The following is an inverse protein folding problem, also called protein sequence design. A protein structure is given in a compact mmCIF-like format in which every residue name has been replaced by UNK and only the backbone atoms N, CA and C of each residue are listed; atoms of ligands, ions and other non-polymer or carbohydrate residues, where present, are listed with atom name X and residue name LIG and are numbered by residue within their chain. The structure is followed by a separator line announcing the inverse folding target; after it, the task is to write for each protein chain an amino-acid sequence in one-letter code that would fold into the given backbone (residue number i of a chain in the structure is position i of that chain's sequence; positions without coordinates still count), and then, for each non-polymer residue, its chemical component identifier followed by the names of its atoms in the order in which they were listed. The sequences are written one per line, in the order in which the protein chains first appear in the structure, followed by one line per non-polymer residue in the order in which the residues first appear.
data_IF_452606238706
#
_entry.id   IF_452606238706
#
_cell.length_a   1.000
_cell.length_b   1.000
_cell.length_c   1.000
_cell.angle_alpha   90.00
_cell.angle_beta   90.00
_cell.angle_gamma   90.00
#
_symmetry.space_group_name_H-M   'P 1'
#
loop_
_entity.id
_entity.type
_entity.pdbx_description
1 polymer ?
#
# COMPACT_ATOMS: atom_id res chain seq x y z
N UNK A 1 -8.67 -14.96 -0.91
CA UNK A 1 -10.16 -15.05 -0.58
C UNK A 1 -10.53 -14.27 -0.86
N UNK A 2 -11.87 -14.50 -1.25
CA UNK A 2 -12.51 -13.43 -1.70
C UNK A 2 -13.85 -13.12 -0.94
N UNK A 3 -14.17 -12.16 -1.25
CA UNK A 3 -15.86 -11.51 -0.32
C UNK A 3 -16.60 -11.98 -0.66
N UNK A 4 -17.53 -12.54 0.10
CA UNK A 4 -18.88 -13.30 -0.17
C UNK A 4 -20.26 -12.63 -0.12
N UNK A 5 -20.79 -11.52 1.37
CA UNK A 5 -21.40 -10.95 1.18
C UNK A 5 -21.03 -9.29 2.12
N UNK A 6 -21.49 -8.47 2.00
CA UNK A 6 -21.22 -6.92 2.55
C UNK A 6 -22.52 -6.18 2.83
N UNK A 7 -22.26 -5.97 4.22
CA UNK A 7 -22.90 -5.19 4.83
C UNK A 7 -23.12 -3.82 5.42
N UNK A 8 -23.83 -2.94 4.74
CA UNK A 8 -23.31 -1.21 4.99
C UNK A 8 -24.60 -0.58 5.79
N UNK A 9 -24.13 0.09 7.06
CA UNK A 9 -24.84 0.60 7.64
C UNK A 9 -24.77 2.10 8.00
N UNK A 10 -25.43 3.38 7.41
CA UNK A 10 -24.88 4.86 7.36
C UNK A 10 -23.86 5.15 6.89
N UNK A 11 -23.50 4.44 5.71
CA UNK A 11 -22.66 5.09 4.95
C UNK A 11 -22.84 5.53 3.81
N UNK A 12 -22.45 6.56 3.52
CA UNK A 12 -22.77 7.76 1.75
C UNK A 12 -23.58 7.77 2.07
N UNK A 13 -24.36 7.21 0.94
CA UNK A 13 -25.64 7.54 0.52
C UNK A 13 -26.64 6.40 1.14
N UNK A 14 -26.12 5.17 1.60
CA UNK A 14 -27.06 4.42 2.13
C UNK A 14 -27.27 3.95 3.73
N UNK A 15 -28.42 4.04 3.65
CA UNK A 15 -29.26 3.92 5.58
C UNK A 15 -28.68 2.18 5.42
N UNK A 16 -29.29 1.85 5.14
CA UNK A 16 -29.25 0.20 4.75
C UNK A 16 -28.76 -0.47 3.76
N UNK A 17 -27.61 -1.28 3.47
CA UNK A 17 -28.02 -2.35 2.98
C UNK A 17 -27.25 -3.54 2.48
N UNK A 18 -27.65 -4.77 2.35
CA UNK A 18 -26.83 -5.91 2.37
C UNK A 18 -26.55 -6.43 0.70
N UNK A 19 -25.26 -6.89 0.59
CA UNK A 19 -24.83 -7.53 -0.79
C UNK A 19 -24.25 -8.93 -1.00
N UNK A 20 -24.38 -9.55 -1.41
CA UNK A 20 -24.00 -10.79 -2.00
C UNK A 20 -23.16 -10.91 -3.62
N UNK A 21 -21.63 -11.49 -3.14
CA UNK A 21 -21.14 -11.55 -3.88
C UNK A 21 -20.51 -13.02 -4.81
N UNK A 22 -20.86 -13.04 -6.33
CA UNK A 22 -19.93 -14.45 -6.66
C UNK A 22 -18.57 -14.23 -6.33
N UNK A 23 -17.71 -15.47 -6.50
CA UNK A 23 -16.05 -15.31 -6.20
C UNK A 23 -15.21 -15.25 -7.45
N UNK A 24 -16.03 -14.83 -8.67
CA UNK A 24 -15.34 -14.11 -9.33
C UNK A 24 -15.60 -12.74 -9.87
N UNK A 25 -16.20 -12.69 -11.16
CA UNK A 25 -16.83 -11.18 -11.21
C UNK A 25 -18.36 -10.97 -10.95
N UNK A 26 -18.11 -9.81 -10.22
CA UNK A 26 -19.11 -8.61 -9.71
C UNK A 26 -19.54 -7.45 -10.55
N UNK A 27 -19.93 -7.14 -11.42
CA UNK A 27 -20.90 -6.21 -11.98
C UNK A 27 -21.54 -4.80 -11.52
N UNK A 28 -21.49 -3.60 -11.15
CA UNK A 28 -21.99 -2.85 -10.49
C UNK A 28 -22.69 -1.76 -11.72
N UNK A 29 -23.51 -1.81 -12.08
CA UNK A 29 -23.97 -0.96 -12.70
C UNK A 29 -25.69 -0.13 -12.62
N UNK A 30 -26.17 1.22 -13.11
CA UNK A 30 -26.64 1.67 -12.31
C UNK A 30 -26.67 3.49 -12.96
N UNK A 31 -27.41 4.84 -12.85
CA UNK A 31 -27.23 5.78 -12.74
C UNK A 31 -26.60 6.16 -11.36
N UNK A 32 -26.29 7.79 -12.54
CA UNK A 32 -25.01 8.42 -11.57
C UNK A 32 -25.64 8.41 -10.24
N UNK A 33 -24.82 8.70 -9.21
CA UNK A 33 -25.62 8.87 -7.91
C UNK A 33 -25.90 7.75 -6.75
N UNK A 34 -26.12 6.42 -7.91
CA UNK A 34 -26.78 5.52 -7.17
C UNK A 34 -26.25 4.33 -5.96
N UNK A 35 -24.58 5.13 -6.26
CA UNK A 35 -24.31 4.42 -4.90
C UNK A 35 -22.69 3.60 -4.92
N UNK A 36 -22.37 3.24 -6.59
CA UNK A 36 -21.46 2.24 -7.02
C UNK A 36 -20.42 2.37 -6.78
N UNK A 37 -19.81 3.48 -6.18
CA UNK A 37 -18.72 4.16 -6.16
C UNK A 37 -18.52 3.81 -4.75
N UNK A 38 -19.71 4.03 -3.58
CA UNK A 38 -19.90 3.93 -2.43
C UNK A 38 -19.70 2.41 -1.96
N UNK A 39 -19.97 1.68 -2.87
CA UNK A 39 -20.16 0.42 -2.49
C UNK A 39 -18.49 -0.09 -2.63
N UNK A 40 -17.79 -0.21 -3.53
CA UNK A 40 -16.47 -0.18 -3.85
C UNK A 40 -15.53 0.46 -2.69
N UNK A 41 -15.93 1.85 -2.39
CA UNK A 41 -15.33 2.33 -1.59
C UNK A 41 -15.45 1.68 -0.19
N UNK A 42 -16.90 1.11 0.20
CA UNK A 42 -16.85 0.01 1.40
C UNK A 42 -15.90 -0.83 1.67
N UNK A 43 -15.83 -1.90 -0.02
CA UNK A 43 -14.90 -2.96 0.35
C UNK A 43 -13.41 -2.40 0.18
N UNK A 44 -13.17 -1.57 -0.18
CA UNK A 44 -11.44 -0.85 0.04
C UNK A 44 -11.30 -0.69 1.18
N UNK A 45 -12.23 0.03 2.09
CA UNK A 45 -12.16 0.43 3.30
C UNK A 45 -12.43 -0.70 4.45
N UNK A 46 -12.99 -1.96 4.01
CA UNK A 46 -12.74 -3.16 4.77
C UNK A 46 -11.26 -3.85 4.78
N UNK A 47 -10.85 -3.67 3.60
CA UNK A 47 -9.49 -3.93 3.13
C UNK A 47 -8.48 -3.48 3.92
N UNK A 48 -8.42 -2.00 3.98
CA UNK A 48 -7.48 -1.16 4.24
C UNK A 48 -7.06 -0.07 5.66
N UNK A 49 -8.87 -0.41 6.13
CA UNK A 49 -8.81 0.74 6.97
C UNK A 49 -9.03 1.65 6.46
N UNK A 50 -8.90 2.13 5.34
CA UNK A 50 -9.22 3.50 4.67
C UNK A 50 -9.48 3.82 3.60
N UNK A 51 -10.56 5.01 3.31
CA UNK A 51 -10.98 5.57 2.37
C UNK A 51 -10.45 6.05 1.18
N UNK A 52 -10.32 5.70 0.16
CA UNK A 52 -9.65 6.17 -1.69
C UNK A 52 -10.21 7.67 -2.48
N UNK A 53 -11.05 7.76 -1.51
CA UNK A 53 -11.78 9.25 -1.70
C UNK A 53 -11.45 10.26 -1.02
N UNK A 54 -11.23 10.14 0.05
CA UNK A 54 -10.80 11.26 1.58
C UNK A 54 -10.40 10.52 2.76
N UNK A 55 -9.40 11.51 2.80
CA UNK A 55 -8.48 10.81 4.48
C UNK A 55 -9.11 10.66 5.11
N UNK A 56 -10.33 11.71 5.45
CA UNK A 56 -11.34 12.26 6.62
C UNK A 56 -12.45 10.78 6.97
N UNK A 57 -12.62 9.97 7.56
CA UNK A 57 -13.03 8.88 7.70
C UNK A 57 -15.01 8.86 8.05
N UNK A 58 -14.95 10.67 8.91
CA UNK A 58 -16.16 11.29 9.59
C UNK A 58 -16.68 11.58 7.89
N UNK A 59 -16.55 11.97 6.39
CA UNK A 59 -17.45 11.86 5.56
C UNK A 59 -17.79 11.32 5.11
N UNK A 60 -17.03 9.42 5.67
CA UNK A 60 -17.98 8.65 4.92
C UNK A 60 -19.57 8.36 5.96
N UNK A 61 -19.47 9.01 7.09
CA UNK A 61 -21.31 9.01 7.63
C UNK A 61 -22.12 9.61 6.76
N UNK A 62 -22.89 8.74 7.06
CA UNK A 62 -24.22 9.13 5.70
C UNK A 62 -24.68 10.69 6.33
N UNK A 63 -25.65 11.18 5.92
CA UNK A 63 -26.10 13.03 6.45
C UNK A 63 -27.27 12.20 7.73
N UNK A 64 -27.06 13.38 8.95
CA UNK A 64 -28.16 12.82 9.69
C UNK A 64 -27.85 11.64 10.39
N UNK A 65 -26.89 11.00 10.65
CA UNK A 65 -26.29 9.60 11.31
C UNK A 65 -25.35 10.33 12.06
N UNK A 66 -24.84 9.27 13.27
CA UNK A 66 -23.91 9.44 14.07
C UNK A 66 -22.93 8.71 13.73
N UNK A 67 -23.08 7.35 13.13
CA UNK A 67 -22.11 6.43 12.87
C UNK A 67 -21.77 5.89 11.44
N UNK A 68 -21.56 5.26 11.22
CA UNK A 68 -21.26 3.64 10.17
C UNK A 68 -20.76 2.44 10.88
N UNK A 69 -21.41 1.79 10.02
CA UNK A 69 -20.92 0.10 10.52
C UNK A 69 -20.82 0.16 8.67
N UNK A 70 -19.77 -0.75 8.62
CA UNK A 70 -19.66 -1.65 7.66
C UNK A 70 -19.25 -3.28 7.81
N UNK A 71 -19.41 -4.43 7.25
CA UNK A 71 -19.28 -5.75 8.14
C UNK A 71 -19.23 -6.68 6.45
N UNK A 72 -17.65 -6.98 6.06
CA UNK A 72 -17.67 -7.73 5.32
C UNK A 72 -17.77 -9.73 5.28
N UNK A 73 -18.30 -10.46 4.71
CA UNK A 73 -17.53 -11.84 5.37
C UNK A 73 -16.70 -12.58 3.96
N UNK A 74 -16.13 -12.91 4.79
CA UNK A 74 -14.93 -13.64 3.43
C UNK A 74 -15.40 -14.98 2.85
N UNK A 75 -14.71 -15.87 2.23
CA UNK A 75 -14.88 -16.90 2.02
C UNK A 75 -14.74 -18.29 2.83
N UNK A 76 -13.58 -17.78 3.79
CA UNK A 76 -13.43 -18.68 5.02
C UNK A 76 -14.46 -18.22 6.12
N UNK A 77 -15.14 -17.71 6.23
CA UNK A 77 -16.06 -17.38 6.68
C UNK A 77 -16.03 -16.26 8.34
N UNK A 78 -14.56 -15.40 7.67
CA UNK A 78 -14.09 -14.84 8.35
C UNK A 78 -14.85 -13.46 8.34
N UNK A 79 -15.38 -12.27 9.54
CA UNK A 79 -16.01 -11.14 9.27
C UNK A 79 -14.95 -9.93 9.50
N UNK A 80 -14.39 -9.45 8.41
CA UNK A 80 -13.74 -7.78 8.65
C UNK A 80 -15.24 -6.82 8.98
N UNK A 81 -14.92 -6.06 10.14
CA UNK A 81 -15.58 -5.19 10.49
C UNK A 81 -15.60 -3.48 11.13
N UNK A 82 -15.61 -2.46 10.34
CA UNK A 82 -14.95 -1.33 10.22
C UNK A 82 -16.50 -0.29 11.04
N UNK A 83 -15.93 0.49 12.49
CA UNK A 83 -17.05 1.27 12.92
C UNK A 83 -16.33 2.18 12.80
N UNK A 84 -16.78 3.53 12.90
CA UNK A 84 -17.02 4.87 12.79
C UNK A 84 -18.22 5.99 13.69
N UNK A 85 -17.64 6.54 14.18
CA UNK A 85 -18.67 7.36 15.06
C UNK A 85 -18.35 9.06 14.58
N UNK A 86 -18.75 10.04 14.76
CA UNK A 86 -18.66 11.47 14.95
C UNK A 86 -17.17 11.81 16.04
N UNK A 87 -17.44 11.16 17.31
CA UNK A 87 -16.39 11.54 18.01
C UNK A 87 -15.27 10.63 18.48
N UNK A 88 -15.41 9.21 17.84
CA UNK A 88 -14.15 8.01 18.06
C UNK A 88 -13.12 8.30 16.88
N UNK A 89 -12.23 7.78 17.20
CA UNK A 89 -11.37 7.20 16.36
C UNK A 89 -11.95 6.23 14.97
N UNK A 90 -11.79 5.63 14.30
CA UNK A 90 -11.73 4.31 13.34
C UNK A 90 -11.45 3.40 14.31
N UNK A 91 -12.92 2.17 14.29
CA UNK A 91 -12.50 0.47 15.22
C UNK A 91 -12.57 -0.37 13.71
N UNK A 92 -11.37 -1.06 14.15
CA UNK A 92 -10.97 -2.39 12.76
C UNK A 92 -10.96 -3.28 13.86
N UNK A 93 -12.05 -4.27 13.34
CA UNK A 93 -12.35 -5.30 13.73
C UNK A 93 -11.77 -6.65 13.13
N UNK A 94 -11.25 -7.89 12.92
CA UNK A 94 -11.46 -9.28 12.83
C UNK A 94 -12.42 -10.35 13.68
N UNK A 95 -13.57 -10.88 13.55
CA UNK A 95 -13.83 -11.68 14.05
C UNK A 95 -14.55 -10.97 15.53
N UNK A 96 -14.18 -9.82 15.41
CA UNK A 96 -14.77 -9.21 16.23
C UNK A 96 -13.47 -9.01 17.58
N UNK A 97 -12.59 -9.29 17.20
CA UNK A 97 -11.19 -9.05 17.76
C UNK A 97 -10.68 -7.64 16.98
N UNK A 98 -9.82 -6.62 18.28
CA UNK A 98 -9.17 -5.41 17.62
C UNK A 98 -7.81 -5.81 16.56
N UNK A 99 -7.89 -5.26 15.41
CA UNK A 99 -7.21 -5.51 14.60
C UNK A 99 -6.46 -4.21 13.47
N UNK A 100 -5.22 -4.70 13.14
CA UNK A 100 -4.94 -2.76 12.55
C UNK A 100 -5.50 -2.99 11.25
N UNK A 101 -4.85 -1.95 10.23
CA UNK A 101 -4.66 -1.63 8.88
C UNK A 101 -4.05 -3.16 8.04
N UNK A 102 -2.96 -3.46 8.92
CA UNK A 102 -1.94 -4.51 8.12
C UNK A 102 -2.96 -5.98 8.26
N UNK A 103 -3.64 -5.96 9.67
CA UNK A 103 -4.11 -7.47 9.40
C UNK A 103 -5.68 -7.22 8.70
N UNK A 104 -5.98 -6.08 8.51
CA UNK A 104 -6.97 -6.94 7.49
C UNK A 104 -6.69 -6.71 6.05
N UNK A 105 -5.96 -5.48 5.68
CA UNK A 105 -5.27 -5.88 4.55
C UNK A 105 -4.24 -7.35 3.93
N UNK A 106 -3.62 -7.70 5.03
CA UNK A 106 -3.36 -9.62 4.68
C UNK A 106 -4.39 -10.11 4.92
N UNK A 107 -5.70 -9.77 5.10
CA UNK A 107 -6.88 -10.77 5.08
C UNK A 107 -7.82 -10.71 4.21
N UNK A 108 -7.97 -9.68 3.86
CA UNK A 108 -8.24 -9.39 2.30
C UNK A 108 -7.14 -8.38 1.30
N UNK A 109 -6.49 -8.85 0.66
CA UNK A 109 -5.75 -8.23 0.03
C UNK A 109 -6.42 -7.36 -1.33
N UNK A 110 -6.47 -6.19 -1.55
CA UNK A 110 -7.07 -5.26 -2.14
C UNK A 110 -6.19 -4.39 -3.43
N UNK A 111 -6.75 -4.53 -4.40
CA UNK A 111 -6.00 -3.35 -5.57
C UNK A 111 -6.89 -2.19 -6.32
N UNK A 112 -7.12 -0.85 -6.12
CA UNK A 112 -7.88 -0.26 -7.10
C UNK A 112 -7.58 0.10 -8.28
N UNK A 113 -8.14 -0.05 -9.03
CA UNK A 113 -7.78 0.24 -10.38
C UNK A 113 -8.42 1.52 -10.98
N UNK A 114 -7.79 2.46 -11.53
CA UNK A 114 -9.11 3.57 -11.48
C UNK A 114 -8.02 4.46 -12.67
N UNK A 115 -8.53 5.53 -13.09
CA UNK A 115 -7.82 6.21 -14.30
C UNK A 115 -6.96 7.12 -13.56
N UNK A 116 -6.50 6.84 -12.33
CA UNK A 116 -5.15 7.39 -11.53
C UNK A 116 -3.94 6.14 -11.65
N UNK A 117 -4.38 5.17 -11.72
CA UNK A 117 -3.51 4.14 -12.37
C UNK A 117 -2.66 4.46 -13.21
N UNK A 118 -2.72 5.11 -13.96
CA UNK A 118 -2.05 5.59 -15.35
C UNK A 118 -1.12 6.28 -14.69
N UNK A 119 -1.18 6.64 -13.38
CA UNK A 119 -0.17 7.69 -12.29
C UNK A 119 1.51 6.53 -12.17
N UNK A 120 0.80 5.74 -12.17
CA UNK A 120 1.72 4.43 -11.80
C UNK A 120 3.41 4.69 -12.85
N UNK A 121 2.93 5.36 -14.16
CA UNK A 121 3.71 5.53 -15.22
C UNK A 121 4.09 6.61 -15.22
N UNK A 122 3.27 7.75 -14.87
CA UNK A 122 3.61 9.24 -15.39
C UNK A 122 4.11 10.16 -13.72
N UNK A 123 3.46 8.99 -12.86
CA UNK A 123 3.80 9.66 -11.31
C UNK A 123 5.72 9.12 -10.51
N UNK A 124 5.49 9.84 -9.25
CA UNK A 124 6.79 9.94 -8.65
C UNK A 124 7.33 8.66 -8.47
N UNK A 125 8.53 7.95 -8.56
CA UNK A 125 9.35 7.24 -7.59
C UNK A 125 8.65 6.51 -6.81
N UNK A 126 7.98 7.13 -5.50
CA UNK A 126 7.57 6.90 -4.39
C UNK A 126 5.91 6.34 -4.58
N UNK A 127 5.15 6.20 -5.58
CA UNK A 127 3.71 5.72 -5.98
C UNK A 127 4.19 4.24 -6.05
N UNK A 128 5.46 4.24 -7.35
CA UNK A 128 5.36 2.67 -7.38
C UNK A 128 6.40 1.83 -6.24
N UNK A 129 7.14 2.43 -5.12
CA UNK A 129 7.41 1.85 -4.01
C UNK A 129 6.02 1.69 -2.92
N UNK A 130 5.18 2.24 -3.25
CA UNK A 130 4.02 1.88 -2.25
C UNK A 130 3.26 0.88 -2.55
N UNK A 131 3.06 0.61 -3.88
CA UNK A 131 2.51 -0.60 -4.25
C UNK A 131 3.47 -1.76 -3.99
N UNK A 132 4.39 -1.44 -4.62
CA UNK A 132 5.56 -2.92 -4.23
C UNK A 132 5.54 -3.65 -2.10
N UNK A 133 5.59 -2.20 -2.02
CA UNK A 133 6.01 -1.99 -0.43
C UNK A 133 4.05 -2.87 0.29
N UNK A 134 3.23 -2.67 -0.51
CA UNK A 134 1.68 -2.92 0.10
C UNK A 134 2.09 -4.75 -0.06
N UNK A 135 2.30 -5.10 -1.77
CA UNK A 135 2.10 -6.51 -1.77
C UNK A 135 2.89 -7.00 -0.93
N UNK A 136 4.33 -6.58 -0.79
CA UNK A 136 5.43 -7.65 0.27
C UNK A 136 4.57 -7.43 1.70
N UNK A 137 4.38 -6.33 2.14
CA UNK A 137 3.11 -6.41 3.79
C UNK A 137 2.56 -7.39 3.74
N UNK A 138 1.73 -7.55 2.71
CA UNK A 138 0.53 -8.55 2.21
C UNK A 138 0.85 -10.13 2.27
N UNK A 139 1.90 -10.05 1.65
CA UNK A 139 2.44 -11.38 1.51
C UNK A 139 3.25 -12.44 2.54
N UNK A 140 4.19 -11.13 3.03
CA UNK A 140 5.58 -11.32 4.10
C UNK A 140 5.47 -10.87 5.60
N UNK A 141 4.51 -11.26 6.29
CA UNK A 141 4.99 -10.35 7.92
C UNK A 141 6.04 -9.97 8.57
N UNK A 142 7.34 -10.99 7.92
CA UNK A 142 8.26 -10.01 8.00
C UNK A 142 8.64 -9.23 7.77
N UNK A 143 8.36 -9.16 6.55
CA UNK A 143 8.83 -7.57 5.94
C UNK A 143 8.30 -6.39 6.12
N UNK A 144 7.09 -6.28 7.17
CA UNK A 144 6.22 -5.51 7.49
C UNK A 144 6.96 -4.79 9.14
N UNK A 145 7.57 -5.67 9.72
CA UNK A 145 8.68 -5.62 10.65
C UNK A 145 9.93 -5.02 10.25
N UNK A 146 10.56 -5.37 9.42
CA UNK A 146 11.63 -4.73 8.71
C UNK A 146 11.29 -3.63 8.13
N UNK A 147 10.07 -3.38 7.69
CA UNK A 147 9.88 -2.21 7.13
C UNK A 147 9.91 -1.06 7.80
N UNK A 148 9.45 -1.33 8.95
CA UNK A 148 8.77 -0.09 10.13
C UNK A 148 10.18 -0.35 10.62
N UNK A 149 11.16 -1.04 10.98
CA UNK A 149 12.41 -0.50 11.73
C UNK A 149 13.27 0.14 10.58
N UNK A 150 12.76 -0.13 9.41
CA UNK A 150 14.13 1.01 8.69
C UNK A 150 14.06 1.98 8.46
N UNK A 151 11.90 2.15 8.43
CA UNK A 151 11.05 3.61 8.61
C UNK A 151 11.77 4.69 9.83
N UNK A 152 11.59 3.70 11.20
CA UNK A 152 11.85 3.96 11.94
C UNK A 152 13.77 4.44 12.42
N UNK A 153 14.48 3.92 11.53
CA UNK A 153 15.88 3.97 11.47
C UNK A 153 16.21 5.63 10.91
N UNK A 154 15.24 5.50 9.57
CA UNK A 154 15.39 6.69 8.55
C UNK A 154 15.21 8.19 9.08
N UNK A 155 14.06 7.74 9.78
CA UNK A 155 13.19 8.85 10.18
C UNK A 155 14.28 9.36 11.60
N UNK A 156 15.05 8.77 12.71
CA UNK A 156 15.96 8.92 13.48
C UNK A 156 17.02 9.38 13.03
N UNK A 157 17.65 9.18 11.68
CA UNK A 157 18.99 9.43 11.05
C UNK A 157 18.68 10.76 10.73
N UNK A 158 17.13 11.28 10.13
CA UNK A 158 16.94 12.71 9.40
C UNK A 158 16.69 13.34 10.68
N UNK A 159 16.47 12.92 11.92
CA UNK A 159 16.25 14.01 13.01
C UNK A 159 17.83 14.22 13.38
N UNK A 160 18.90 13.26 13.58
CA UNK A 160 20.25 13.98 13.86
C UNK A 160 21.00 14.79 12.82
N UNK A 161 20.60 14.65 11.15
CA UNK A 161 20.68 15.63 10.42
C UNK A 161 20.44 16.86 10.90
N UNK A 162 19.10 17.13 11.21
CA UNK A 162 19.01 18.12 11.74
C UNK A 162 19.25 19.08 13.20
N UNK A 163 19.90 18.56 13.93
CA UNK A 163 20.45 18.54 14.68
C UNK A 163 21.88 19.37 14.73
N UNK A 164 22.31 20.40 15.20
CA UNK A 164 23.37 21.26 14.91
C UNK A 164 24.39 20.64 15.20
N UNK A 165 24.37 19.53 17.28
CA UNK A 165 25.39 18.75 17.62
C UNK A 165 25.43 17.78 16.74
N UNK A 166 26.70 17.29 15.99
CA UNK A 166 27.02 16.25 15.28
C UNK A 166 26.55 14.90 15.69
N UNK A 167 25.22 14.51 16.73
CA UNK A 167 25.36 12.70 17.26
C UNK A 167 25.70 12.10 15.89
N UNK A 168 26.71 10.73 16.36
CA UNK A 168 27.13 9.64 16.30
C UNK A 168 26.23 9.21 14.69
N UNK A 169 26.52 9.81 13.48
CA UNK A 169 25.77 9.53 12.19
C UNK A 169 26.41 8.43 11.96
N UNK A 170 27.77 7.77 12.27
CA UNK A 170 27.99 6.30 11.88
C UNK A 170 26.77 5.19 12.70
N UNK A 171 26.94 5.11 13.77
CA UNK A 171 25.91 4.37 14.73
C UNK A 171 24.59 4.50 13.78
N UNK A 172 24.02 5.70 13.26
CA UNK A 172 22.73 5.53 12.52
C UNK A 172 23.08 4.88 11.32
N UNK A 173 23.70 5.02 10.33
CA UNK A 173 24.56 4.88 9.19
C UNK A 173 24.49 3.66 9.14
N UNK A 174 24.94 2.64 10.25
CA UNK A 174 25.19 1.22 10.54
C UNK A 174 23.75 0.47 10.96
N UNK A 175 23.08 1.12 11.47
CA UNK A 175 21.81 0.95 11.80
C UNK A 175 20.63 0.71 10.60
N UNK A 176 20.94 1.96 9.42
CA UNK A 176 20.01 1.72 8.36
C UNK A 176 20.42 1.15 6.89
N UNK A 177 22.09 0.55 7.12
CA UNK A 177 22.56 0.09 6.25
C UNK A 177 22.18 -1.67 7.10
N UNK A 178 21.88 -1.92 7.92
CA UNK A 178 21.60 -3.01 8.38
C UNK A 178 19.69 -3.34 8.33
N UNK A 179 19.17 -2.19 8.83
CA UNK A 179 17.40 -2.41 8.22
C UNK A 179 17.22 -2.70 7.09
N UNK A 180 17.73 -2.10 6.07
CA UNK A 180 17.88 -1.72 4.52
C UNK A 180 17.79 -3.22 3.71
N UNK A 181 18.77 -3.73 4.05
CA UNK A 181 19.89 -5.67 3.54
C UNK A 181 18.21 -6.26 3.65
N UNK A 182 17.42 -6.35 4.62
CA UNK A 182 15.91 -7.19 4.41
C UNK A 182 14.81 -6.80 3.25
N UNK A 183 15.06 -5.37 3.44
CA UNK A 183 14.00 -4.77 2.54
C UNK A 183 14.90 -4.59 1.00
N UNK A 184 15.60 -4.63 0.58
CA UNK A 184 16.78 -4.75 -0.78
C UNK A 184 16.23 -6.54 -1.55
N UNK A 185 16.68 -7.28 -0.05
CA UNK A 185 16.18 -8.73 -0.78
C UNK A 185 15.27 -8.53 -0.70
N UNK A 186 14.25 -8.55 -0.18
CA UNK A 186 12.78 -9.01 -0.70
C UNK A 186 11.79 -7.89 -1.58
N UNK A 187 12.78 -6.83 -2.31
CA UNK A 187 12.18 -6.20 -2.81
C UNK A 187 12.84 -6.56 -4.19
N UNK A 188 14.17 -7.28 -4.20
CA UNK A 188 14.49 -7.69 -5.53
C UNK A 188 14.01 -9.15 -5.88
N UNK A 189 13.51 -10.01 -4.75
CA UNK A 189 12.66 -11.37 -5.13
C UNK A 189 11.07 -10.99 -5.29
N UNK A 190 10.55 -9.82 -5.21
CA UNK A 190 9.55 -9.59 -5.31
C UNK A 190 9.38 -8.91 -7.14
N UNK A 191 10.64 -7.97 -7.25
CA UNK A 191 10.36 -8.00 -8.86
C UNK A 191 11.07 -8.67 -9.75
N UNK A 192 11.68 -9.61 -9.23
CA UNK A 192 11.72 -10.59 -10.40
C UNK A 192 10.48 -11.66 -10.48
N UNK A 193 10.03 -11.80 -9.82
CA UNK A 193 8.67 -12.89 -9.69
C UNK A 193 7.55 -11.69 -10.70
N UNK A 194 7.54 -10.24 -10.12
CA UNK A 194 6.53 -9.47 -10.70
C UNK A 194 7.32 -9.13 -12.60
N UNK A 195 8.46 -9.01 -13.21
CA UNK A 195 8.79 -9.62 -14.47
C UNK A 195 8.86 -10.65 -15.30
N UNK A 196 9.16 -11.89 -14.10
CA UNK A 196 8.62 -13.10 -15.06
C UNK A 196 6.82 -13.26 -15.17
N UNK A 197 6.22 -13.18 -14.27
CA UNK A 197 4.61 -12.69 -14.50
C UNK A 197 4.32 -11.51 -15.85
N UNK A 198 4.99 -10.35 -15.34
CA UNK A 198 4.37 -9.19 -17.10
C UNK A 198 5.21 -10.63 -18.17
N UNK A 199 5.95 -11.05 -18.19
CA UNK A 199 6.28 -11.72 -19.25
C UNK A 199 5.55 -12.57 -19.85
N UNK A 200 5.24 -13.63 -19.04
CA UNK A 200 3.92 -14.49 -19.47
C UNK A 200 2.95 -14.40 -19.51
N UNK A 201 2.20 -12.92 -18.70
CA UNK A 201 1.02 -12.40 -19.02
C UNK A 201 1.27 -11.22 -20.37
N UNK A 202 2.34 -10.86 -21.18
CA UNK A 202 2.79 -10.40 -21.95
C UNK A 202 2.14 -11.40 -23.41
N UNK A 203 2.63 -13.02 -23.11
CA UNK A 203 2.16 -13.10 -24.34
C UNK A 203 1.58 -13.87 -24.57
N UNK A 204 -0.04 -14.10 -23.28
CA UNK A 204 -1.31 -14.30 -23.81
C UNK A 204 -1.79 -12.87 -24.87
N UNK A 205 -1.38 -12.16 -25.29
CA UNK A 205 -1.46 -10.90 -26.09
C UNK A 205 -1.06 -11.06 -27.32
N UNK A 206 -0.60 -12.46 -27.55
CA UNK A 206 -0.04 -12.97 -28.72
C UNK A 206 -1.37 -12.77 -29.94
N UNK A 207 -0.89 -11.91 -30.83
CA UNK A 207 -1.59 -12.23 -31.66
C UNK A 207 -2.54 -10.62 -31.90
N UNK A 208 -2.61 -9.81 -31.04
CA UNK A 208 -2.86 -8.33 -30.41
C UNK A 208 -2.44 -7.41 -30.72
N UNK A 209 -2.43 -6.32 -31.40
CA UNK A 209 -1.82 -5.11 -31.82
C UNK A 209 -1.19 -4.77 -30.93
N UNK A 210 -1.38 -4.51 -29.83
CA UNK A 210 -0.60 -4.20 -28.28
C UNK A 210 0.06 -4.90 -27.94
N UNK A 211 0.61 -6.27 -28.46
CA UNK A 211 1.56 -7.16 -28.09
C UNK A 211 2.99 -6.77 -28.98
N UNK A 212 2.76 -6.05 -30.02
CA UNK A 212 4.34 -5.57 -30.46
C UNK A 212 4.55 -4.41 -29.41
N UNK A 213 3.76 -3.63 -29.36
CA UNK A 213 4.08 -2.82 -28.11
C UNK A 213 4.91 -3.48 -26.32
N UNK A 214 4.04 -4.19 -26.27
CA UNK A 214 4.74 -5.06 -24.32
C UNK A 214 5.72 -5.84 -25.00
N UNK A 215 5.61 -6.68 -25.86
CA UNK A 215 7.16 -7.27 -25.49
C UNK A 215 8.24 -6.45 -26.05
N UNK A 216 8.71 -5.43 -26.03
CA UNK A 216 9.57 -4.48 -26.28
C UNK A 216 9.79 -3.49 -24.75
N UNK A 217 8.86 -3.77 -23.81
CA UNK A 217 8.76 -2.91 -22.33
C UNK A 217 9.80 -3.92 -21.49
N UNK A 218 11.33 -3.39 -21.22
CA UNK A 218 11.69 -3.75 -20.14
C UNK A 218 11.42 -2.85 -18.53
N UNK A 219 11.65 -3.64 -17.77
CA UNK A 219 11.54 -3.40 -16.45
C UNK A 219 12.51 -3.50 -15.87
N UNK A 220 12.98 -2.26 -14.65
CA UNK A 220 13.99 -2.26 -14.04
C UNK A 220 14.06 -2.14 -12.44
N UNK A 221 14.77 -2.27 -11.59
CA UNK A 221 14.70 -1.92 -10.23
C UNK A 221 15.62 -1.54 -10.25
N UNK A 222 15.95 -0.10 -9.65
CA UNK A 222 16.52 1.07 -9.35
C UNK A 222 16.92 0.79 -7.67
N UNK A 223 17.90 1.03 -7.09
CA UNK A 223 18.08 0.14 -5.45
C UNK A 223 18.22 1.43 -4.56
N UNK A 224 18.16 2.93 -5.67
CA UNK A 224 18.43 4.27 -5.12
C UNK A 224 19.67 4.61 -4.68
N UNK A 225 20.91 4.01 -5.28
CA UNK A 225 22.19 4.12 -5.65
C UNK A 225 22.70 3.54 -6.85
N UNK A 226 24.24 4.06 -6.54
CA UNK A 226 24.60 3.21 -8.01
C UNK A 226 24.95 2.02 -7.79
N UNK A 227 24.84 1.15 -8.81
CA UNK A 227 24.84 -0.32 -8.55
C UNK A 227 26.43 -0.94 -8.14
N UNK A 228 27.09 0.42 -8.81
CA UNK A 228 28.49 -0.10 -9.00
C UNK A 228 29.17 0.09 -7.20
N UNK A 229 28.19 0.17 -6.41
CA UNK A 229 28.65 0.14 -4.85
C UNK A 229 27.58 -0.54 -4.07
N UNK A 230 28.27 -0.71 -2.57
CA UNK A 230 27.35 -0.81 -2.12
C UNK A 230 26.54 -0.03 -1.01
N UNK A 231 25.81 0.01 -0.17
CA UNK A 231 24.84 0.64 0.38
C UNK A 231 25.24 1.62 1.55
N UNK A 232 26.32 1.00 2.22
CA UNK A 232 26.82 1.62 3.25
C UNK A 232 28.13 3.05 2.29
N UNK A 233 28.51 1.88 1.48
CA UNK A 233 29.57 2.90 0.47
C UNK A 233 28.85 5.12 -0.08
N UNK A 234 27.76 3.74 -0.49
CA UNK A 234 27.22 5.52 -0.96
C UNK A 234 26.61 6.16 -0.07
N UNK A 235 25.96 6.08 1.39
CA UNK A 235 25.62 6.17 1.88
C UNK A 235 26.45 7.14 2.84
N UNK A 236 27.91 6.84 3.07
CA UNK A 236 29.21 7.38 3.66
C UNK A 236 29.81 8.76 2.26
N UNK A 237 29.44 8.80 1.26
CA UNK A 237 29.62 9.68 0.28
C UNK A 237 28.78 10.32 -0.25
N UNK A 238 27.73 10.03 0.47
CA UNK A 238 25.94 11.00 0.35
C UNK A 238 26.30 12.33 1.51
N UNK A 239 26.98 11.56 2.40
CA UNK A 239 26.87 12.44 3.91
C UNK A 239 26.43 13.94 3.85
N UNK A 240 27.89 14.32 3.26
CA UNK A 240 28.01 15.89 2.91
C UNK A 240 26.55 16.70 2.17
N UNK A 241 26.26 15.91 1.46
CA UNK A 241 24.80 16.02 0.82
C UNK A 241 23.75 16.10 1.77
N UNK A 242 23.37 14.71 2.34
CA UNK A 242 22.63 14.80 3.40
C UNK A 242 22.98 16.07 5.10
N UNK A 243 24.03 16.23 5.12
CA UNK A 243 24.35 17.24 5.49
C UNK A 243 23.26 18.55 5.73
N UNK A 244 23.53 19.00 3.79
CA UNK A 244 22.87 20.26 3.49
C UNK A 244 21.73 20.42 3.64
N UNK A 245 21.02 19.13 2.99
CA UNK A 245 19.53 18.86 2.79
C UNK A 245 18.80 18.63 3.87
N UNK A 246 19.67 18.32 5.24
CA UNK A 246 18.69 17.85 6.59
C UNK A 246 17.59 16.36 6.18
N UNK A 247 18.42 15.35 5.24
CA UNK A 247 17.44 14.31 5.00
C UNK A 247 18.54 13.49 4.10
N UNK A 248 17.97 12.12 4.50
CA UNK A 248 18.73 10.84 3.75
C UNK A 248 18.42 11.34 2.15
N UNK A 249 19.28 11.32 1.26
CA UNK A 249 18.94 11.08 -0.08
C UNK A 249 19.38 10.00 -0.78
N UNK A 250 20.04 8.85 -0.17
CA UNK A 250 20.05 7.45 -0.85
C UNK A 250 19.94 6.36 0.05
N UNK A 251 18.69 5.46 -0.42
CA UNK A 251 18.51 4.47 0.11
C UNK A 251 17.67 3.67 -0.44
N UNK A 252 17.21 2.50 0.05
CA UNK A 252 15.96 1.88 -0.47
C UNK A 252 14.45 2.58 -0.63
N UNK A 253 14.30 3.72 0.13
CA UNK A 253 13.26 5.05 0.44
C UNK A 253 13.46 5.91 -1.09
N UNK A 254 14.67 5.92 -1.83
CA UNK A 254 14.78 6.39 -3.73
C UNK A 254 14.73 5.16 -4.02
N UNK A 255 14.28 4.43 -4.22
CA UNK A 255 14.43 3.23 -5.17
C UNK A 255 13.56 3.46 -6.06
N UNK A 256 13.32 2.98 -7.45
CA UNK A 256 12.48 2.92 -8.50
C UNK A 256 12.50 1.69 -9.36
#
# INVERSE_FOLDING_TARGET
MSITSLKIKHFRCFKTAKLDFSESINFFYGRNGSGKTSILEAIYLCSTGRSFKTPNTKQCIKKNAEDFIISSTLSDSSILEIKKNTNNSIQLLINSAKANSIDLFRRMPSTQLDNKTFSLFSESPSYRRKIMDRALIAAKKEYSANFFRYNKVLSQRNNALKNTHLPDLDTWDQLLVQAAADICKERNNFFELLTNEFYLMSKLLDGADCYKIVKNISIELHSGWKETQDFGSALFEGRQRDLRTKTSNIGPHRSD
#
